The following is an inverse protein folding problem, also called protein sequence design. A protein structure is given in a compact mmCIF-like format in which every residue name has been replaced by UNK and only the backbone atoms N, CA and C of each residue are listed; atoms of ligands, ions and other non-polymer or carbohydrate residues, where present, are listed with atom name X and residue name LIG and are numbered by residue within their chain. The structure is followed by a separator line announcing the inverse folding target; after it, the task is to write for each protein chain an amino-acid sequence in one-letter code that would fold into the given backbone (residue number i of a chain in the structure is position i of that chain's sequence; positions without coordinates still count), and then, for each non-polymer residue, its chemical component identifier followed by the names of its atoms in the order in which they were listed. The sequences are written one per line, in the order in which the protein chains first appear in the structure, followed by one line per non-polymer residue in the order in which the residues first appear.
data_IF_736352618971
#
_entry.id   IF_736352618971
#
_cell.length_a   1.000
_cell.length_b   1.000
_cell.length_c   1.000
_cell.angle_alpha   90.00
_cell.angle_beta   90.00
_cell.angle_gamma   90.00
#
_symmetry.space_group_name_H-M   'P 1'
#
loop_
_entity.id
_entity.type
_entity.pdbx_description
1 polymer ?
#
# COMPACT_ATOMS: atom_id res chain seq x y z
N UNK A 1 38.23 -26.96 -13.62
CA UNK A 1 36.77 -26.14 -14.63
C UNK A 1 36.12 -26.83 -14.75
N UNK A 2 34.71 -26.10 -13.75
CA UNK A 2 34.31 -24.94 -14.25
C UNK A 2 34.47 -24.16 -13.30
N UNK A 3 34.64 -22.89 -13.75
CA UNK A 3 33.95 -21.75 -12.12
C UNK A 3 32.56 -21.34 -13.10
N UNK A 4 31.53 -21.34 -12.10
CA UNK A 4 30.75 -21.12 -12.40
C UNK A 4 30.62 -19.46 -12.41
N UNK A 5 30.91 -18.89 -13.86
CA UNK A 5 30.44 -17.98 -14.12
C UNK A 5 29.16 -16.84 -14.26
N UNK A 6 29.27 -16.38 -12.81
CA UNK A 6 28.06 -15.48 -12.55
C UNK A 6 27.95 -14.26 -13.84
N UNK A 7 27.35 -14.87 -14.86
CA UNK A 7 26.56 -13.95 -15.55
C UNK A 7 25.84 -12.97 -15.65
N UNK A 8 26.52 -11.79 -15.51
CA UNK A 8 26.31 -10.72 -14.54
C UNK A 8 25.10 -10.10 -15.70
N UNK A 9 23.87 -10.25 -15.52
CA UNK A 9 22.52 -10.09 -16.57
C UNK A 9 23.04 -8.31 -16.82
N UNK A 10 22.79 -7.79 -17.90
CA UNK A 10 23.22 -6.35 -18.47
C UNK A 10 21.77 -5.75 -18.49
N UNK A 11 21.12 -5.41 -17.12
CA UNK A 11 19.63 -4.85 -17.39
C UNK A 11 19.96 -3.30 -18.11
N UNK A 12 18.99 -3.07 -18.56
CA UNK A 12 18.95 -2.11 -19.47
C UNK A 12 19.12 -0.61 -18.37
N UNK A 13 19.50 0.48 -19.21
CA UNK A 13 19.78 2.04 -18.42
C UNK A 13 18.60 3.24 -18.30
N UNK A 14 17.53 2.72 -18.32
CA UNK A 14 16.29 3.22 -18.01
C UNK A 14 16.55 3.99 -16.82
N UNK A 15 16.12 5.50 -16.91
CA UNK A 15 16.28 5.81 -15.76
C UNK A 15 14.77 5.40 -14.64
N UNK A 16 15.24 5.17 -13.47
CA UNK A 16 14.09 4.72 -12.54
C UNK A 16 14.05 5.80 -10.67
N UNK A 17 12.90 5.32 -10.41
CA UNK A 17 12.22 6.21 -9.39
C UNK A 17 12.77 5.57 -8.32
N UNK A 18 13.44 6.05 -7.26
CA UNK A 18 13.73 5.34 -5.87
C UNK A 18 12.82 6.08 -4.77
N UNK A 19 12.52 5.91 -3.37
CA UNK A 19 12.30 6.32 -2.56
C UNK A 19 12.83 5.35 -1.17
N UNK A 20 13.46 6.21 -0.47
CA UNK A 20 14.25 5.88 1.20
C UNK A 20 14.77 6.49 1.39
N UNK A 21 15.42 6.55 2.84
CA UNK A 21 15.95 7.25 4.19
C UNK A 21 17.27 7.32 3.42
N UNK A 22 18.10 8.24 3.50
CA UNK A 22 19.16 8.16 3.15
C UNK A 22 20.92 8.24 4.25
N UNK A 23 19.89 7.33 5.46
CA UNK A 23 20.95 7.17 6.34
C UNK A 23 21.11 5.75 6.99
N UNK A 24 20.53 5.17 6.31
CA UNK A 24 20.84 3.52 7.01
C UNK A 24 21.74 2.93 5.24
N UNK A 25 22.57 2.67 5.09
CA UNK A 25 23.62 1.49 4.97
C UNK A 25 22.95 0.02 5.12
N UNK A 26 21.76 -0.15 4.49
CA UNK A 26 21.46 -1.84 4.56
C UNK A 26 20.09 -1.64 3.73
N UNK A 27 20.23 -2.42 2.38
CA UNK A 27 19.65 -3.46 1.55
C UNK A 27 18.09 -2.29 1.12
N UNK A 28 18.63 -1.65 0.16
CA UNK A 28 17.73 -0.89 -0.73
C UNK A 28 17.16 -2.07 -2.15
N UNK A 29 16.54 -2.74 -1.66
CA UNK A 29 15.78 -3.65 -2.93
C UNK A 29 15.33 -2.66 -3.98
N UNK A 30 16.03 -2.37 -5.19
CA UNK A 30 15.87 -1.70 -6.28
C UNK A 30 15.17 -2.80 -7.59
N UNK A 31 13.83 -2.94 -6.99
CA UNK A 31 13.08 -4.13 -7.52
C UNK A 31 12.83 -3.66 -9.46
N UNK A 32 13.75 -4.36 -9.92
CA UNK A 32 14.17 -3.69 -11.49
C UNK A 32 13.82 -5.25 -12.56
N UNK A 33 12.77 -4.77 -12.58
CA UNK A 33 11.57 -5.23 -13.99
C UNK A 33 13.11 -5.37 -15.41
N UNK A 34 14.05 -5.87 -15.41
CA UNK A 34 14.31 -6.24 -16.42
C UNK A 34 13.83 -7.45 -17.58
N UNK A 35 12.81 -6.86 -18.38
CA UNK A 35 12.28 -7.94 -18.92
C UNK A 35 11.38 -8.99 -18.54
N UNK A 36 10.47 -8.43 -17.87
CA UNK A 36 9.12 -9.65 -16.84
C UNK A 36 9.19 -10.52 -16.12
N UNK A 37 10.81 -10.69 -16.14
CA UNK A 37 11.34 -12.08 -15.96
C UNK A 37 12.35 -12.24 -14.68
N UNK A 38 12.53 -11.10 -14.17
CA UNK A 38 14.11 -11.49 -12.97
C UNK A 38 13.21 -10.03 -11.96
N UNK A 39 13.36 -10.69 -10.71
CA UNK A 39 13.33 -9.38 -9.23
C UNK A 39 15.09 -9.94 -8.65
N UNK A 40 16.02 -8.50 -9.26
CA UNK A 40 17.20 -8.43 -9.05
C UNK A 40 17.16 -7.23 -7.88
N UNK A 41 18.19 -7.62 -6.80
CA UNK A 41 18.78 -6.92 -5.13
C UNK A 41 19.58 -6.19 -5.47
N UNK A 42 19.42 -4.90 -5.89
CA UNK A 42 20.69 -4.37 -5.47
C UNK A 42 21.28 -3.77 -4.56
N UNK A 43 22.62 -3.82 -4.43
CA UNK A 43 22.82 -3.13 -3.12
C UNK A 43 23.61 -1.54 -3.15
N UNK A 44 23.50 -0.57 -2.89
CA UNK A 44 23.24 0.66 -2.92
C UNK A 44 24.78 1.04 -2.31
N UNK A 45 24.96 0.40 -1.21
CA UNK A 45 26.27 1.27 -0.82
C UNK A 45 26.92 -0.34 -0.43
N UNK A 46 27.72 -0.53 -0.81
CA UNK A 46 28.79 -2.00 0.43
C UNK A 46 30.31 -1.41 -0.41
N UNK A 47 31.20 -0.82 0.21
CA UNK A 47 32.56 -0.39 0.58
C UNK A 47 32.54 0.29 1.55
N UNK A 48 33.98 0.64 2.47
CA UNK A 48 34.20 1.25 3.44
C UNK A 48 34.42 2.68 3.53
N UNK A 49 34.26 3.05 2.01
CA UNK A 49 34.10 4.05 1.45
C UNK A 49 32.60 4.27 0.83
N UNK A 50 32.20 5.77 0.98
CA UNK A 50 30.65 5.86 0.57
C UNK A 50 30.83 6.27 -0.58
N UNK A 51 31.15 5.22 -1.54
CA UNK A 51 30.57 5.15 -3.15
C UNK A 51 29.57 4.69 -3.47
N UNK A 52 28.57 4.63 -4.23
CA UNK A 52 27.24 4.73 -4.80
C UNK A 52 27.42 3.54 -5.67
N UNK A 53 26.99 2.03 -6.22
CA UNK A 53 27.05 0.90 -6.67
C UNK A 53 26.93 1.12 -8.15
N UNK A 54 27.34 1.62 -8.62
CA UNK A 54 27.21 1.81 -10.25
C UNK A 54 25.82 3.20 -10.40
N UNK A 55 25.57 3.62 -9.33
CA UNK A 55 24.28 4.62 -9.59
C UNK A 55 24.33 5.92 -9.37
N UNK A 56 24.18 6.80 -10.08
CA UNK A 56 23.94 8.10 -10.40
C UNK A 56 22.95 8.72 -10.05
N UNK A 57 22.74 10.03 -9.13
CA UNK A 57 21.40 10.72 -8.82
C UNK A 57 21.48 11.58 -9.48
N UNK A 58 20.48 11.97 -10.87
CA UNK A 58 20.18 12.56 -11.54
C UNK A 58 19.55 14.01 -11.23
N UNK A 59 18.19 13.66 -10.37
CA UNK A 59 17.58 15.12 -10.61
C UNK A 59 16.80 14.35 -8.82
N UNK A 60 16.07 15.21 -7.91
CA UNK A 60 15.18 14.80 -6.99
C UNK A 60 13.50 15.29 -7.79
N UNK A 61 12.95 14.45 -7.59
CA UNK A 61 11.51 15.09 -7.88
C UNK A 61 11.06 15.98 -7.48
N UNK A 62 10.32 16.93 -7.99
CA UNK A 62 9.17 17.88 -7.49
C UNK A 62 7.77 17.99 -7.17
N UNK A 63 7.79 16.96 -5.96
CA UNK A 63 6.67 16.33 -5.25
C UNK A 63 5.58 17.36 -4.70
N UNK A 64 4.22 16.78 -5.28
CA UNK A 64 3.03 17.92 -4.74
C UNK A 64 2.69 17.34 -3.23
N UNK A 65 2.84 16.09 -3.21
CA UNK A 65 2.97 15.34 -1.78
C UNK A 65 4.21 14.76 -0.84
N UNK A 66 4.29 14.47 -0.05
CA UNK A 66 5.38 13.58 0.89
C UNK A 66 6.75 14.32 0.38
N UNK A 67 6.89 15.30 0.31
CA UNK A 67 8.01 16.18 0.27
C UNK A 67 9.29 15.75 1.23
N UNK A 68 9.05 15.13 2.33
CA UNK A 68 10.01 14.89 3.23
C UNK A 68 10.79 13.42 2.84
N UNK A 69 10.24 12.96 2.24
CA UNK A 69 10.47 11.71 1.67
C UNK A 69 11.17 11.74 0.32
N UNK A 70 13.33 11.78 0.43
CA UNK A 70 13.37 11.73 -0.80
C UNK A 70 13.15 11.26 -1.67
N UNK A 71 13.20 11.14 -2.96
CA UNK A 71 12.45 10.71 -4.22
C UNK A 71 13.38 11.16 -5.46
N UNK A 72 14.31 10.21 -5.97
CA UNK A 72 15.51 10.71 -7.01
C UNK A 72 15.07 9.59 -8.33
N UNK A 73 15.07 10.73 -9.52
CA UNK A 73 15.56 9.96 -10.39
C UNK A 73 16.87 9.42 -10.64
N UNK A 74 17.11 8.05 -10.74
CA UNK A 74 18.72 7.56 -10.70
C UNK A 74 18.64 6.48 -11.66
N UNK A 75 20.11 7.03 -12.51
CA UNK A 75 20.34 6.89 -13.40
C UNK A 75 21.78 5.39 -13.31
N UNK A 76 22.03 4.36 -13.89
CA UNK A 76 22.52 3.26 -13.41
C UNK A 76 23.32 3.07 -14.32
N UNK A 77 24.33 2.78 -14.07
CA UNK A 77 25.99 2.14 -14.74
C UNK A 77 26.59 0.90 -14.49
N UNK A 78 26.59 -0.37 -14.69
CA UNK A 78 27.56 -1.11 -14.13
C UNK A 78 27.07 -1.49 -12.27
N UNK A 79 25.77 -1.43 -12.05
CA UNK A 79 25.89 -1.51 -10.73
C UNK A 79 25.94 -3.32 -10.37
N UNK A 80 26.01 -3.76 -9.64
CA UNK A 80 25.95 -5.09 -8.95
C UNK A 80 24.83 -5.37 -8.44
N UNK A 81 24.61 -6.55 -8.88
CA UNK A 81 23.01 -7.34 -8.32
C UNK A 81 22.76 -8.77 -8.22
N UNK A 82 21.99 -8.74 -7.21
CA UNK A 82 22.55 -10.31 -6.99
C UNK A 82 20.76 -10.98 -7.31
N UNK A 83 20.52 -12.10 -7.69
CA UNK A 83 19.14 -12.23 -8.39
C UNK A 83 18.76 -12.85 -7.06
N UNK A 84 17.16 -12.60 -7.13
CA UNK A 84 15.83 -13.04 -5.83
C UNK A 84 15.00 -14.01 -6.37
N UNK A 85 14.91 -15.05 -5.89
CA UNK A 85 13.97 -16.12 -6.25
C UNK A 85 14.33 -16.66 -8.15
N UNK A 86 13.83 -17.08 -8.64
CA UNK A 86 13.59 -17.78 -9.75
C UNK A 86 13.49 -16.87 -11.20
N UNK A 87 14.61 -16.86 -12.35
CA UNK A 87 15.21 -16.62 -13.23
C UNK A 87 12.80 -16.63 -14.15
N UNK A 88 12.69 -15.69 -14.56
CA UNK A 88 11.06 -15.68 -15.30
C UNK A 88 10.31 -15.26 -14.56
N UNK A 89 10.25 -15.29 -13.25
CA UNK A 89 9.07 -15.29 -12.24
C UNK A 89 9.40 -13.70 -11.53
N UNK A 90 9.95 -12.88 -11.84
CA UNK A 90 9.99 -11.56 -11.11
C UNK A 90 8.47 -11.40 -10.75
N UNK A 91 7.64 -11.26 -11.32
CA UNK A 91 5.99 -10.31 -11.24
C UNK A 91 5.50 -11.37 -10.16
N UNK A 92 5.95 -12.93 -10.04
CA UNK A 92 5.41 -13.46 -8.91
C UNK A 92 6.05 -12.93 -7.46
N UNK A 93 7.21 -12.85 -7.69
CA UNK A 93 8.27 -12.61 -6.47
C UNK A 93 7.80 -11.16 -5.72
N UNK A 94 7.63 -10.20 -6.59
CA UNK A 94 7.40 -8.78 -6.88
C UNK A 94 5.82 -9.15 -5.69
N UNK A 95 5.24 -9.84 -6.18
CA UNK A 95 3.57 -9.61 -5.57
C UNK A 95 3.17 -9.50 -4.08
N UNK A 96 4.17 -10.46 -3.48
CA UNK A 96 4.25 -10.13 -1.61
C UNK A 96 4.32 -8.94 -1.46
N UNK A 97 5.34 -8.37 -1.81
CA UNK A 97 5.78 -6.91 -1.30
C UNK A 97 4.58 -5.82 -2.02
N UNK A 98 4.10 -6.28 -2.72
CA UNK A 98 3.21 -5.52 -3.66
C UNK A 98 2.03 -5.46 -2.72
N UNK A 99 1.53 -6.68 -2.03
CA UNK A 99 0.42 -6.66 -1.15
C UNK A 99 0.81 -6.34 0.27
N UNK A 100 1.84 -6.46 0.84
CA UNK A 100 1.90 -6.05 1.75
C UNK A 100 2.38 -4.42 1.75
N UNK A 101 2.82 -3.62 0.78
CA UNK A 101 2.59 -2.18 0.64
C UNK A 101 0.93 -1.73 0.28
N UNK A 102 0.41 -2.12 -0.15
CA UNK A 102 -0.92 -2.32 -0.26
C UNK A 102 -1.78 -1.61 0.72
N UNK A 103 -1.58 -2.34 1.95
CA UNK A 103 -1.36 -2.59 3.22
C UNK A 103 -1.58 -1.36 4.34
N UNK A 104 -0.28 -1.10 3.71
CA UNK A 104 0.51 -0.14 4.64
C UNK A 104 -0.36 0.97 3.54
N UNK A 105 -0.45 1.02 2.63
CA UNK A 105 -0.86 2.76 1.96
C UNK A 105 -2.59 2.76 2.63
N UNK A 106 -3.34 1.68 2.23
CA UNK A 106 -4.54 1.63 3.09
C UNK A 106 -4.79 2.21 4.47
N UNK A 107 -3.38 1.83 5.26
CA UNK A 107 -3.16 2.18 6.96
C UNK A 107 -3.31 3.56 6.88
N UNK A 108 -1.72 4.23 5.59
CA UNK A 108 -1.37 5.37 5.89
C UNK A 108 -2.94 6.08 5.40
N UNK A 109 -3.52 5.88 4.37
CA UNK A 109 -5.10 6.45 4.00
C UNK A 109 -5.41 6.76 5.20
N UNK A 110 -6.11 5.83 5.81
CA UNK A 110 -7.07 5.67 6.86
C UNK A 110 -6.89 7.21 7.79
N UNK A 111 -5.11 6.54 8.31
CA UNK A 111 -4.88 7.33 9.62
C UNK A 111 -4.82 8.88 8.49
N UNK A 112 -4.16 9.57 7.69
CA UNK A 112 -4.06 10.32 7.28
C UNK A 112 -5.92 11.33 7.68
N UNK A 113 -7.03 10.02 6.93
CA UNK A 113 -8.19 10.42 6.84
C UNK A 113 -8.81 10.84 8.26
N UNK A 114 -8.20 9.69 9.45
CA UNK A 114 -8.77 9.74 10.68
C UNK A 114 -7.64 11.15 11.30
N UNK A 115 -7.11 11.96 10.70
CA UNK A 115 -6.61 13.43 11.41
C UNK A 115 -6.92 14.14 10.89
N UNK A 116 -7.60 14.12 9.70
CA UNK A 116 -7.97 15.17 8.88
C UNK A 116 -9.58 14.93 9.57
N UNK A 117 -10.33 14.26 10.42
CA UNK A 117 -11.66 14.40 10.74
C UNK A 117 -11.49 14.77 11.75
N UNK A 118 -10.33 14.46 12.88
CA UNK A 118 -10.37 15.01 14.04
C UNK A 118 -9.87 16.47 13.91
N UNK A 119 -9.27 17.05 13.30
CA UNK A 119 -9.29 18.42 13.43
C UNK A 119 -10.54 19.23 12.97
N UNK A 120 -11.04 18.80 11.89
CA UNK A 120 -12.23 19.23 11.29
C UNK A 120 -13.33 19.36 12.75
N UNK A 121 -13.28 18.32 13.44
CA UNK A 121 -14.43 18.17 14.66
C UNK A 121 -13.80 19.21 15.80
N UNK A 122 -12.38 19.49 15.73
CA UNK A 122 -12.06 20.52 16.90
C UNK A 122 -12.15 21.92 16.27
N UNK A 123 -11.93 22.31 15.08
CA UNK A 123 -12.16 23.19 14.33
C UNK A 123 -13.90 23.83 14.13
N UNK A 124 -14.92 22.53 14.32
CA UNK A 124 -15.91 23.08 13.93
C UNK A 124 -16.75 23.33 14.96
N UNK A 125 -15.95 22.82 16.58
CA UNK A 125 -16.88 22.93 17.91
C UNK A 125 -16.30 24.05 18.04
N UNK A 126 -14.85 24.78 18.03
CA UNK A 126 -14.39 25.83 18.04
C UNK A 126 -15.40 26.95 17.46
N UNK A 127 -15.60 26.84 16.32
CA UNK A 127 -15.96 28.20 15.38
C UNK A 127 -17.96 28.21 15.51
N UNK A 128 -17.68 29.10 15.99
CA UNK A 128 -19.03 30.03 16.36
C UNK A 128 -20.18 30.93 15.10
N UNK A 129 -21.06 30.12 14.40
CA UNK A 129 -21.73 30.77 13.52
C UNK A 129 -23.29 30.83 13.81
N UNK A 130 -23.64 32.24 13.94
CA UNK A 130 -25.31 32.60 13.92
C UNK A 130 -25.47 31.96 15.32
N UNK A 131 -24.93 32.52 15.94
CA UNK A 131 -24.67 32.13 17.92
C UNK A 131 -24.62 30.40 18.30
N UNK A 132 -24.19 29.26 17.29
CA UNK A 132 -23.88 28.40 18.36
C UNK A 132 -22.42 27.56 17.12
N UNK A 133 -22.35 26.57 17.88
CA UNK A 133 -21.53 26.31 17.42
C UNK A 133 -21.44 25.73 16.27
N UNK A 134 -20.21 25.36 15.30
CA UNK A 134 -20.84 25.00 13.68
C UNK A 134 -21.16 23.56 13.60
N UNK A 135 -20.65 22.91 14.74
CA UNK A 135 -20.89 21.54 15.13
C UNK A 135 -22.64 21.31 14.99
N UNK A 136 -23.42 21.70 15.76
CA UNK A 136 -24.74 22.12 16.43
C UNK A 136 -25.52 22.60 14.81
N UNK A 137 -25.22 23.32 13.70
CA UNK A 137 -25.90 23.37 12.69
C UNK A 137 -26.09 22.06 12.26
N UNK A 138 -27.26 21.83 11.74
CA UNK A 138 -27.91 20.39 11.04
C UNK A 138 -26.75 20.54 9.84
N UNK A 139 -26.49 21.11 9.33
CA UNK A 139 -25.50 21.12 7.84
C UNK A 139 -24.21 20.38 8.23
N UNK A 140 -23.77 21.25 9.43
CA UNK A 140 -22.40 20.74 9.61
C UNK A 140 -22.18 19.18 9.90
N UNK A 141 -23.04 19.30 11.55
CA UNK A 141 -23.39 17.69 12.02
C UNK A 141 -23.59 16.39 10.52
N UNK A 142 -24.69 16.83 9.96
CA UNK A 142 -24.73 15.75 8.90
C UNK A 142 -23.67 15.19 7.99
N UNK A 143 -22.80 16.14 7.62
CA UNK A 143 -21.32 16.13 6.42
C UNK A 143 -20.21 15.56 7.67
N UNK A 144 -20.50 15.73 8.73
CA UNK A 144 -19.53 15.15 9.64
C UNK A 144 -19.94 14.02 10.30
N UNK A 145 -21.12 13.29 10.16
CA UNK A 145 -21.81 11.97 10.13
C UNK A 145 -21.55 11.68 9.25
N UNK A 146 -21.56 11.83 8.27
CA UNK A 146 -21.51 11.08 6.69
C UNK A 146 -19.85 11.08 6.88
N UNK A 147 -18.91 11.85 7.14
CA UNK A 147 -17.63 11.17 7.13
C UNK A 147 -17.29 10.32 8.11
N UNK A 148 -17.28 10.42 9.45
CA UNK A 148 -16.98 9.56 10.45
C UNK A 148 -17.71 8.15 10.63
N UNK A 149 -18.89 8.07 9.61
CA UNK A 149 -19.51 6.67 9.04
C UNK A 149 -18.36 6.06 7.83
N UNK A 150 -18.50 6.81 7.06
CA UNK A 150 -17.14 6.24 6.16
C UNK A 150 -15.90 5.63 6.86
N UNK A 151 -15.50 6.67 7.60
CA UNK A 151 -13.95 6.79 8.47
C UNK A 151 -13.87 5.30 9.46
N UNK A 152 -15.14 5.18 10.24
CA UNK A 152 -14.91 3.63 11.09
C UNK A 152 -15.68 2.38 9.64
N UNK A 153 -16.14 2.71 9.16
CA UNK A 153 -16.34 1.57 7.66
C UNK A 153 -14.70 1.24 7.40
N UNK A 154 -14.32 2.20 6.92
CA UNK A 154 -13.32 2.11 6.12
C UNK A 154 -11.86 1.21 7.92
N UNK A 155 -12.09 1.67 8.37
CA UNK A 155 -11.21 1.85 9.91
C UNK A 155 -11.54 -0.28 9.85
N UNK A 156 -12.83 -0.71 9.83
CA UNK A 156 -13.23 -2.12 9.97
C UNK A 156 -12.85 -2.56 8.99
N UNK A 157 -12.75 -2.24 7.86
CA UNK A 157 -12.41 -3.08 6.77
C UNK A 157 -10.40 -3.36 6.37
N UNK A 158 -9.92 -2.44 7.16
CA UNK A 158 -8.69 -2.07 7.26
C UNK A 158 -8.19 -3.25 8.35
N UNK A 159 -8.61 -3.36 9.52
CA UNK A 159 -8.46 -4.36 10.88
C UNK A 159 -8.42 -5.56 10.15
N UNK A 160 -9.71 -5.65 9.50
CA UNK A 160 -10.00 -7.14 9.21
C UNK A 160 -8.70 -7.76 7.83
N UNK A 161 -8.20 -6.95 6.78
CA UNK A 161 -7.19 -6.87 6.34
C UNK A 161 -6.00 -7.15 6.64
N UNK A 162 -5.91 -6.81 7.65
CA UNK A 162 -4.58 -6.91 8.37
C UNK A 162 -4.60 -8.00 9.59
N UNK A 163 -5.49 -8.55 9.94
CA UNK A 163 -5.91 -9.93 10.72
C UNK A 163 -5.65 -10.86 9.67
N UNK A 164 -6.00 -10.74 8.18
CA UNK A 164 -6.11 -11.57 6.87
C UNK A 164 -4.89 -11.94 6.40
N UNK A 165 -3.71 -11.19 6.57
CA UNK A 165 -2.70 -10.52 6.64
C UNK A 165 -1.23 -11.81 7.48
N UNK A 166 -1.94 -11.09 8.86
CA UNK A 166 -1.11 -11.84 9.82
C UNK A 166 -1.38 -13.50 10.17
N UNK A 167 -3.07 -13.58 9.76
CA UNK A 167 -3.11 -14.95 9.58
C UNK A 167 -2.18 -16.03 8.41
N UNK A 168 -2.34 -14.99 7.27
CA UNK A 168 -1.09 -15.70 6.22
C UNK A 168 0.21 -15.59 6.36
N UNK A 169 1.01 -15.05 7.24
CA UNK A 169 2.13 -14.81 7.13
C UNK A 169 2.70 -15.82 8.92
N UNK A 170 1.26 -16.41 9.48
CA UNK A 170 1.62 -17.47 10.61
C UNK A 170 1.56 -18.94 9.85
N UNK A 171 2.53 -19.75 10.65
CA UNK A 171 2.48 -20.77 10.45
C UNK A 171 1.33 -22.30 10.42
N UNK A 172 1.24 -22.87 9.96
CA UNK A 172 0.07 -23.61 9.93
C UNK A 172 0.07 -24.44 11.52
N UNK A 173 0.64 -24.01 12.49
CA UNK A 173 1.21 -24.66 13.88
C UNK A 173 0.52 -23.89 14.33
N UNK A 174 0.71 -22.88 14.41
CA UNK A 174 -0.03 -21.29 14.93
C UNK A 174 -1.26 -20.60 14.84
N UNK A 175 -2.11 -21.21 13.84
CA UNK A 175 -3.18 -21.37 13.44
C UNK A 175 -4.42 -21.69 14.15
N UNK A 176 -4.04 -22.07 15.31
CA UNK A 176 -5.25 -23.13 16.35
C UNK A 176 -5.74 -22.18 17.32
N UNK A 177 -4.22 -21.30 17.86
CA UNK A 177 -4.52 -20.74 18.97
C UNK A 177 -4.86 -18.72 19.28
N UNK A 178 -5.16 -18.52 17.88
CA UNK A 178 -5.69 -17.20 17.42
C UNK A 178 -7.28 -17.03 17.55
N UNK A 179 -8.21 -17.32 18.63
CA UNK A 179 -9.66 -17.50 18.76
C UNK A 179 -10.72 -16.59 18.70
N UNK A 180 -10.44 -15.61 17.83
CA UNK A 180 -11.64 -14.77 17.86
C UNK A 180 -11.37 -14.25 16.39
N UNK A 181 -10.36 -14.08 15.64
CA UNK A 181 -10.00 -13.76 14.31
C UNK A 181 -10.21 -14.66 13.05
N UNK A 182 -10.34 -16.32 13.58
CA UNK A 182 -10.11 -17.16 12.97
C UNK A 182 -11.59 -17.43 12.76
N UNK A 183 -12.72 -16.87 13.43
CA UNK A 183 -14.29 -16.36 12.40
C UNK A 183 -14.24 -15.48 10.91
N UNK A 184 -13.09 -15.08 10.80
CA UNK A 184 -13.01 -13.93 9.45
C UNK A 184 -12.40 -14.75 8.70
N UNK A 185 -11.65 -15.92 8.61
CA UNK A 185 -10.16 -16.04 8.17
C UNK A 185 -10.89 -17.61 7.41
N UNK A 186 -10.69 -18.04 6.41
CA UNK A 186 -11.33 -19.22 5.36
C UNK A 186 -10.35 -20.32 5.63
N UNK A 187 -10.57 -21.55 6.67
CA UNK A 187 -9.78 -22.62 7.13
C UNK A 187 -9.33 -23.46 6.01
N UNK A 188 -9.49 -23.43 4.64
CA UNK A 188 -9.33 -23.72 3.53
C UNK A 188 -9.57 -23.15 2.03
N UNK A 189 -9.07 -23.25 1.28
CA UNK A 189 -7.39 -23.34 0.92
C UNK A 189 -7.35 -21.61 0.47
N UNK A 190 -5.97 -21.21 0.76
CA UNK A 190 -5.17 -20.18 1.10
C UNK A 190 -6.04 -18.56 1.49
N UNK A 191 -5.69 -18.35 2.62
CA UNK A 191 -6.31 -16.86 2.89
C UNK A 191 -5.04 -15.61 2.10
N UNK A 192 -3.99 -16.26 1.15
CA UNK A 192 -4.06 -15.02 0.37
C UNK A 192 -4.48 -15.23 -0.85
N UNK A 193 -5.96 -16.01 -1.24
CA UNK A 193 -6.64 -15.46 -2.44
C UNK A 193 -7.61 -14.12 -1.91
N UNK A 194 -8.31 -14.11 -0.38
CA UNK A 194 -9.42 -13.07 -0.27
C UNK A 194 -8.16 -11.99 -0.26
N UNK A 195 -6.93 -11.82 0.52
CA UNK A 195 -6.83 -10.82 -0.04
C UNK A 195 -5.68 -10.27 -1.20
N UNK A 196 -5.52 -10.93 -2.01
CA UNK A 196 -5.31 -10.74 -3.38
C UNK A 196 -6.38 -9.63 -4.33
N UNK A 197 -7.73 -9.67 -3.48
CA UNK A 197 -9.15 -8.68 -4.18
C UNK A 197 -9.23 -7.64 -2.84
N UNK A 198 -8.49 -7.73 -1.68
CA UNK A 198 -8.63 -6.90 -0.91
C UNK A 198 -7.88 -5.85 -0.62
N UNK A 199 -6.63 -6.04 -0.98
CA UNK A 199 -5.72 -5.49 -0.47
C UNK A 199 -5.83 -3.95 -2.18
N UNK A 200 -5.90 -4.02 -2.88
CA UNK A 200 -6.21 -3.36 -4.20
C UNK A 200 -7.01 -2.62 -3.94
N UNK A 201 -8.63 -3.09 -3.44
CA UNK A 201 -9.79 -2.44 -3.35
C UNK A 201 -9.85 -1.63 -2.40
N UNK A 202 -9.29 -1.80 -0.88
CA UNK A 202 -9.14 -1.16 -0.02
C UNK A 202 -8.01 0.09 0.15
N UNK A 203 -7.01 -0.03 -0.63
CA UNK A 203 -6.44 1.18 -1.59
C UNK A 203 -6.97 2.05 -2.13
N UNK A 204 -7.92 1.40 -3.24
CA UNK A 204 -8.57 2.51 -4.12
C UNK A 204 -9.60 3.20 -3.32
N UNK A 205 -10.21 2.36 -2.25
CA UNK A 205 -11.58 3.21 -1.66
C UNK A 205 -11.14 4.20 -0.18
N UNK A 206 -10.50 3.52 0.18
CA UNK A 206 -9.53 4.41 1.75
C UNK A 206 -8.77 5.62 1.23
N UNK A 207 -8.15 5.46 0.13
CA UNK A 207 -7.35 7.19 -0.70
C UNK A 207 -8.48 7.77 -0.96
N UNK A 208 -9.50 7.65 -2.02
CA UNK A 208 -10.88 8.03 -2.37
C UNK A 208 -11.33 9.20 -0.85
N UNK A 209 -12.01 8.34 0.02
CA UNK A 209 -12.41 8.40 0.75
C UNK A 209 -11.94 9.84 1.48
N UNK A 210 -10.30 9.23 2.01
CA UNK A 210 -9.17 10.12 2.54
C UNK A 210 -9.36 11.76 2.06
N UNK A 211 -9.46 11.65 0.54
CA UNK A 211 -9.34 13.07 -0.20
C UNK A 211 -10.44 13.58 -0.21
N UNK A 212 -12.14 12.65 -0.49
CA UNK A 212 -12.68 13.33 -0.55
C UNK A 212 -13.05 14.10 0.88
N UNK A 213 -13.15 13.86 1.89
CA UNK A 213 -13.33 14.32 3.56
C UNK A 213 -12.17 15.25 3.25
N UNK A 214 -10.80 15.43 3.61
CA UNK A 214 -9.80 16.25 3.61
C UNK A 214 -10.13 17.57 2.61
N UNK A 215 -11.17 17.65 1.45
CA UNK A 215 -11.33 18.41 0.47
C UNK A 215 -11.93 20.02 0.63
N UNK A 216 -12.57 19.22 1.78
CA UNK A 216 -13.18 20.33 2.76
C UNK A 216 -12.69 21.00 3.84
N UNK A 217 -11.11 20.96 4.10
CA UNK A 217 -10.36 21.39 5.27
C UNK A 217 -9.21 22.17 4.60
N UNK A 218 -8.74 23.19 5.66
CA UNK A 218 -8.03 24.20 5.10
C UNK A 218 -6.49 23.01 5.49
N UNK A 219 -6.32 22.03 5.66
CA UNK A 219 -4.98 21.33 5.94
C UNK A 219 -4.61 20.72 4.84
N UNK A 220 -3.76 21.94 3.87
CA UNK A 220 -3.25 22.25 2.79
C UNK A 220 -2.08 20.44 2.61
N UNK A 221 -1.13 20.54 4.23
CA UNK A 221 0.05 19.20 4.11
C UNK A 221 -0.65 18.01 3.71
N UNK A 222 -2.11 17.56 4.77
CA UNK A 222 -2.57 16.56 4.64
C UNK A 222 -3.27 15.82 3.42
N UNK A 223 -3.83 16.64 3.37
CA UNK A 223 -4.57 16.58 1.55
C UNK A 223 -3.52 16.43 0.67
N UNK A 224 -2.48 16.95 0.50
CA UNK A 224 -1.32 16.76 -0.69
C UNK A 224 -0.75 15.66 -0.29
N UNK A 225 -0.43 14.95 1.01
CA UNK A 225 0.27 13.73 1.43
C UNK A 225 -1.23 12.48 0.60
N UNK A 226 -2.26 12.83 1.11
CA UNK A 226 -3.34 11.93 0.77
C UNK A 226 -3.12 11.58 -0.58
N UNK A 227 -3.20 12.82 -1.49
CA UNK A 227 -3.27 12.89 -2.72
C UNK A 227 -2.06 11.86 -3.84
N UNK A 228 -0.82 12.03 -2.65
CA UNK A 228 0.21 10.88 -2.89
C UNK A 228 0.33 9.44 -3.25
N UNK A 229 -0.86 9.34 -1.84
CA UNK A 229 -1.51 7.51 -2.08
C UNK A 229 -2.31 7.23 -3.19
N UNK A 230 -3.01 8.28 -3.63
CA UNK A 230 -4.11 8.11 -4.81
C UNK A 230 -3.21 7.70 -6.10
N UNK A 231 -2.43 8.83 -6.23
CA UNK A 231 -1.84 8.99 -7.30
C UNK A 231 -0.27 8.40 -7.49
N UNK A 232 0.69 8.30 -7.08
CA UNK A 232 1.95 8.53 -7.09
C UNK A 232 2.50 7.23 -6.40
N UNK A 233 1.94 6.24 -5.67
CA UNK A 233 1.92 4.88 -5.38
C UNK A 233 2.12 4.10 -6.05
N UNK A 234 2.56 3.73 -6.98
CA UNK A 234 3.07 2.47 -7.93
C UNK A 234 2.09 2.08 -9.06
N UNK A 235 0.86 2.72 -8.34
CA UNK A 235 -0.69 2.14 -9.37
C UNK A 235 -2.03 3.01 -8.98
N UNK A 236 -2.62 3.32 -9.98
CA UNK A 236 -3.62 4.64 -10.49
C UNK A 236 -4.86 3.71 -10.03
N UNK A 237 -5.96 3.93 -9.18
CA UNK A 237 -7.43 3.49 -8.90
C UNK A 237 -7.39 2.74 -9.91
N UNK A 238 -7.92 3.42 -11.46
CA UNK A 238 -7.96 2.40 -12.49
C UNK A 238 -7.30 0.88 -12.36
N UNK A 239 -6.08 0.93 -12.25
CA UNK A 239 -4.98 -0.44 -12.19
C UNK A 239 -5.54 -1.02 -10.78
N UNK A 240 -5.29 -0.90 -10.43
CA UNK A 240 -5.95 -1.62 -8.73
C UNK A 240 -7.58 -2.11 -8.77
N UNK A 241 -8.37 -1.11 -9.97
CA UNK A 241 -9.83 -1.76 -10.43
C UNK A 241 -9.34 -3.23 -11.23
N UNK A 242 -8.88 -2.57 -12.08
CA UNK A 242 -8.37 -3.80 -13.53
C UNK A 242 -7.40 -5.53 -12.59
N UNK A 243 -6.65 -4.95 -11.48
CA UNK A 243 -6.29 -6.12 -10.93
C UNK A 243 -7.21 -6.87 -10.11
N UNK A 244 -8.41 -5.96 -9.46
CA UNK A 244 -9.52 -6.49 -8.96
C UNK A 244 -10.36 -7.39 -9.96
N UNK A 245 -10.66 -7.12 -11.02
CA UNK A 245 -11.62 -7.58 -11.90
C UNK A 245 -10.54 -8.50 -13.00
N UNK A 246 -9.05 -8.70 -12.94
CA UNK A 246 -8.37 -9.67 -13.38
C UNK A 246 -8.27 -11.21 -12.38
N UNK A 247 -8.72 -11.14 -10.94
CA UNK A 247 -8.82 -11.96 -10.15
C UNK A 247 -9.94 -12.87 -9.91
N UNK A 248 -11.06 -11.57 -10.09
CA UNK A 248 -12.50 -12.31 -10.22
C UNK A 248 -12.96 -12.93 -11.52
N UNK A 249 -12.34 -12.13 -12.40
CA UNK A 249 -12.79 -13.05 -13.68
C UNK A 249 -11.36 -13.93 -14.26
N UNK A 250 -10.85 -13.83 -13.18
CA UNK A 250 -9.37 -15.28 -13.45
C UNK A 250 -10.36 -16.72 -12.95
N UNK A 251 -9.20 -17.81 -12.85
CA UNK A 251 -9.19 -19.08 -12.43
C UNK A 251 -9.59 -19.50 -10.90
N UNK A 252 -9.60 -18.24 -10.73
CA UNK A 252 -9.66 -18.58 -8.93
C UNK A 252 -11.28 -17.49 -8.31
N UNK A 253 -11.54 -17.22 -9.46
CA UNK A 253 -12.90 -15.70 -9.06
C UNK A 253 -13.77 -16.39 -8.01
N UNK A 254 -14.48 -17.83 -8.77
CA UNK A 254 -15.28 -18.38 -7.66
C UNK A 254 -14.85 -19.12 -6.21
N UNK A 255 -13.95 -19.38 -6.38
CA UNK A 255 -13.24 -19.74 -4.94
C UNK A 255 -12.89 -18.27 -3.73
N UNK A 256 -12.81 -17.27 -4.74
CA UNK A 256 -12.73 -16.01 -4.02
C UNK A 256 -14.07 -15.25 -3.32
N UNK A 257 -15.23 -15.77 -4.23
CA UNK A 257 -16.11 -15.14 -4.02
C UNK A 257 -17.44 -16.09 -3.02
N UNK A 258 -17.37 -17.32 -3.10
CA UNK A 258 -17.56 -18.18 -2.03
C UNK A 258 -17.53 -17.79 -0.48
N UNK A 259 -16.47 -17.79 -0.37
CA UNK A 259 -16.18 -17.20 1.06
C UNK A 259 -16.51 -16.07 1.46
N UNK A 260 -16.69 -14.90 0.63
CA UNK A 260 -16.88 -13.79 0.76
C UNK A 260 -18.48 -13.10 1.10
N UNK A 261 -19.68 -14.44 0.25
CA UNK A 261 -20.86 -14.10 0.34
C UNK A 261 -21.25 -14.85 2.06
N UNK A 262 -20.50 -15.68 2.10
CA UNK A 262 -20.33 -16.48 3.88
C UNK A 262 -19.73 -15.35 4.71
N UNK A 263 -18.90 -14.57 4.84
CA UNK A 263 -18.77 -13.46 5.39
C UNK A 263 -19.96 -12.28 5.50
N UNK A 264 -20.63 -11.89 4.24
CA UNK A 264 -21.47 -11.43 4.39
C UNK A 264 -22.97 -11.75 4.88
N UNK A 265 -23.21 -12.98 4.99
CA UNK A 265 -24.21 -13.66 5.54
C UNK A 265 -23.68 -13.74 7.35
N UNK A 266 -22.96 -14.33 7.41
CA UNK A 266 -22.37 -14.67 8.88
C UNK A 266 -22.52 -12.95 9.59
N UNK A 267 -22.12 -12.15 8.87
CA UNK A 267 -22.34 -10.62 9.81
C UNK A 267 -23.83 -10.06 9.74
N UNK A 268 -24.91 -10.65 9.02
CA UNK A 268 -26.19 -10.01 8.88
C UNK A 268 -27.07 -10.86 9.85
N UNK A 269 -26.58 -11.80 10.21
CA UNK A 269 -27.04 -12.79 11.50
C UNK A 269 -26.99 -12.12 12.79
N UNK A 270 -25.70 -11.32 13.12
CA UNK A 270 -25.82 -10.93 14.30
C UNK A 270 -26.05 -9.26 14.54
#
# INVERSE_FOLDING_TARGET
MASNGSRALQIPTRPFYSQGRQKEASRLSVHLCGGLSTVVRAWILQTKVQKLNGVTIQRRGCKHGTRPVPTAELRRANTRTGLVGTLGQGTKEISTILNATRVHDAVSACGLGGRGLVISRVFARARYVRGTSSIDLPAGCRTMAKWDVEYRANMQLMFSAVALLGTSEQSVSSQASVSSAAAFVPKKPAPMLPLRVLTPTMKALMAKAAISGLGNTNIARVYRDANALRHLGRYNRHVMADDTVYVLKGKWGAEVLGPSENWVGAGAER
#
